data_IF_252972805427
#
_entry.id   IF_252972805427
#
_cell.length_a   1.000
_cell.length_b   1.000
_cell.length_c   1.000
_cell.angle_alpha   90.00
_cell.angle_beta   90.00
_cell.angle_gamma   90.00
#
_symmetry.space_group_name_H-M   'P 1'
#
loop_
_entity.id
_entity.type
_entity.pdbx_description
1 polymer ?
#
# COMPACT_ATOMS: atom_id res chain seq x y z
N UNK A 1 -54.57 47.27 0.55
CA UNK A 1 -54.35 45.78 -0.07
C UNK A 1 -53.17 45.40 0.71
N UNK A 2 -53.03 45.15 1.88
CA UNK A 2 -51.93 44.51 2.61
C UNK A 2 -51.70 42.78 2.28
N UNK A 3 -50.52 42.76 1.37
CA UNK A 3 -50.03 41.44 1.40
C UNK A 3 -48.83 40.71 2.18
N UNK A 4 -49.59 39.93 3.18
CA UNK A 4 -48.74 39.45 3.89
C UNK A 4 -47.83 38.25 3.34
N UNK A 5 -46.65 38.96 3.70
CA UNK A 5 -45.57 37.29 3.13
C UNK A 5 -45.44 36.77 4.26
N UNK A 6 -45.91 35.36 4.62
CA UNK A 6 -46.00 34.26 5.45
C UNK A 6 -44.36 33.70 5.04
N UNK A 7 -43.37 34.37 5.91
CA UNK A 7 -41.88 33.42 5.74
C UNK A 7 -41.99 32.45 6.84
N UNK A 8 -42.49 31.26 6.17
CA UNK A 8 -42.53 29.77 6.82
C UNK A 8 -41.19 29.61 7.59
N UNK A 9 -41.66 29.81 9.09
CA UNK A 9 -40.13 29.11 9.79
C UNK A 9 -40.14 28.15 9.25
N UNK A 10 -38.79 27.67 9.23
CA UNK A 10 -38.46 26.15 9.20
C UNK A 10 -38.18 25.67 10.21
N UNK A 11 -39.22 25.05 10.75
CA UNK A 11 -38.93 24.24 12.07
C UNK A 11 -37.60 23.73 12.75
N UNK A 12 -37.04 23.82 13.28
CA UNK A 12 -35.51 23.42 13.97
C UNK A 12 -35.48 21.82 14.26
N UNK A 13 -36.83 21.46 14.14
CA UNK A 13 -36.86 20.29 14.40
C UNK A 13 -36.59 19.13 12.66
N UNK A 14 -36.84 19.57 11.61
CA UNK A 14 -37.25 18.92 10.34
C UNK A 14 -35.71 19.45 10.17
N UNK A 15 -34.60 20.34 10.60
CA UNK A 15 -33.38 20.69 10.41
C UNK A 15 -32.58 19.36 10.76
N UNK A 16 -32.70 19.02 12.07
CA UNK A 16 -31.98 18.26 13.25
C UNK A 16 -31.88 17.28 12.67
N UNK A 17 -33.73 16.45 12.14
CA UNK A 17 -33.73 14.80 11.54
C UNK A 17 -33.64 15.17 9.86
N UNK A 18 -33.23 16.20 9.48
CA UNK A 18 -32.32 15.64 8.00
C UNK A 18 -31.07 15.28 8.00
N UNK A 19 -30.30 16.33 9.05
CA UNK A 19 -28.75 16.31 9.04
C UNK A 19 -28.58 14.53 9.94
N UNK A 20 -29.55 14.35 10.83
CA UNK A 20 -29.09 13.06 11.68
C UNK A 20 -29.23 11.80 10.36
N UNK A 21 -29.95 12.16 9.55
CA UNK A 21 -30.51 11.12 8.31
C UNK A 21 -29.38 10.64 7.54
N UNK A 22 -28.57 12.06 6.46
CA UNK A 22 -27.75 12.21 6.08
C UNK A 22 -26.43 12.03 6.71
N UNK A 23 -26.16 11.89 8.32
CA UNK A 23 -25.10 11.32 8.97
C UNK A 23 -24.58 10.11 8.84
N UNK A 24 -26.44 9.67 9.05
CA UNK A 24 -26.67 8.18 8.93
C UNK A 24 -25.97 7.61 7.54
N UNK A 25 -26.55 8.11 7.05
CA UNK A 25 -26.48 7.79 5.32
C UNK A 25 -24.79 7.75 4.56
N UNK A 26 -24.46 8.68 4.68
CA UNK A 26 -23.11 8.43 5.28
C UNK A 26 -22.04 7.98 5.63
N UNK A 27 -22.13 7.57 6.68
CA UNK A 27 -21.72 6.34 8.00
C UNK A 27 -22.32 4.84 7.58
N UNK A 28 -23.42 4.39 6.80
CA UNK A 28 -23.58 3.92 6.44
C UNK A 28 -22.79 3.32 5.01
N UNK A 29 -22.39 4.11 4.06
CA UNK A 29 -21.49 4.12 2.86
C UNK A 29 -19.95 4.05 3.07
N UNK A 30 -19.84 4.32 4.14
CA UNK A 30 -18.38 4.25 4.29
C UNK A 30 -18.19 2.91 5.19
N UNK A 31 -19.24 2.51 5.91
CA UNK A 31 -18.83 0.99 6.78
C UNK A 31 -18.46 0.00 5.78
N UNK A 32 -18.94 -0.72 4.83
CA UNK A 32 -18.12 -1.08 4.20
C UNK A 32 -16.76 -1.49 3.86
N UNK A 33 -16.24 -0.08 3.49
CA UNK A 33 -15.15 0.46 3.34
C UNK A 33 -14.38 -0.01 4.48
N UNK A 34 -14.60 0.44 5.95
CA UNK A 34 -13.74 0.20 7.34
C UNK A 34 -14.24 -1.48 7.55
N UNK A 35 -14.96 -2.47 6.99
CA UNK A 35 -15.05 -3.98 7.36
C UNK A 35 -14.07 -4.36 6.11
N UNK A 36 -13.71 -4.20 4.86
CA UNK A 36 -13.47 -4.73 4.60
C UNK A 36 -11.69 -4.58 4.38
N UNK A 37 -11.29 -3.51 5.40
CA UNK A 37 -9.88 -2.69 5.46
C UNK A 37 -9.33 -3.51 6.72
N UNK A 38 -10.71 -3.37 7.81
CA UNK A 38 -10.42 -4.18 9.61
C UNK A 38 -10.30 -5.52 8.44
N UNK A 39 -10.63 -6.56 7.84
CA UNK A 39 -10.39 -7.87 6.87
C UNK A 39 -9.16 -8.29 6.59
N UNK A 40 -8.56 -7.04 5.66
CA UNK A 40 -7.59 -7.43 5.04
C UNK A 40 -6.10 -6.88 6.08
N UNK A 41 -6.53 -6.25 7.23
CA UNK A 41 -5.53 -5.53 8.16
C UNK A 41 -5.24 -6.88 8.93
N UNK A 42 -6.15 -7.56 9.48
CA UNK A 42 -6.49 -8.75 10.03
C UNK A 42 -5.92 -9.96 9.82
N UNK A 43 -6.00 -10.41 7.77
CA UNK A 43 -5.34 -11.13 7.65
C UNK A 43 -3.76 -11.01 6.99
N UNK A 44 -3.64 -9.82 6.82
CA UNK A 44 -2.01 -9.32 7.02
C UNK A 44 -1.50 -9.61 8.79
N UNK A 45 -1.91 -9.30 8.96
CA UNK A 45 -1.60 -9.81 11.04
C UNK A 45 -1.37 -11.07 10.81
N UNK A 46 -1.97 -11.81 10.52
CA UNK A 46 -1.89 -13.31 10.43
C UNK A 46 -1.69 -14.00 9.28
N UNK A 47 -0.75 -13.31 8.72
CA UNK A 47 -0.33 -13.94 7.50
C UNK A 47 1.30 -13.22 8.00
N UNK A 48 1.67 -12.30 9.00
CA UNK A 48 2.97 -12.24 9.23
C UNK A 48 3.44 -13.37 10.05
N UNK A 49 4.51 -14.43 9.43
CA UNK A 49 5.07 -15.20 10.01
C UNK A 49 5.67 -15.19 10.88
N UNK A 50 6.42 -16.08 11.60
CA UNK A 50 7.08 -16.21 12.74
C UNK A 50 8.26 -15.63 12.98
N UNK A 51 8.85 -14.58 11.91
CA UNK A 51 10.29 -14.49 11.72
C UNK A 51 10.13 -13.09 13.37
N UNK A 52 8.86 -12.22 13.57
CA UNK A 52 9.30 -11.31 14.77
C UNK A 52 9.25 -11.76 16.09
N UNK A 53 10.30 -12.00 16.36
CA UNK A 53 11.09 -12.72 17.44
C UNK A 53 11.04 -11.18 18.40
N UNK A 54 10.15 -10.93 19.07
CA UNK A 54 10.07 -10.04 19.40
C UNK A 54 11.28 -9.78 21.02
N UNK A 55 12.12 -10.87 21.07
CA UNK A 55 13.54 -10.73 21.77
C UNK A 55 14.48 -11.30 20.42
N UNK A 56 14.83 -10.21 19.90
CA UNK A 56 16.01 -10.63 18.73
C UNK A 56 17.27 -9.91 19.77
N UNK A 57 18.50 -10.92 19.23
CA UNK A 57 19.90 -10.49 20.73
C UNK A 57 20.03 -8.97 19.50
N UNK A 58 19.78 -8.80 18.46
CA UNK A 58 20.48 -7.52 17.82
C UNK A 58 18.89 -6.05 17.70
N UNK A 59 18.49 -6.22 18.62
CA UNK A 59 17.47 -4.72 18.63
C UNK A 59 16.18 -4.65 18.39
N UNK A 60 15.14 -4.22 18.70
CA UNK A 60 14.03 -4.31 17.99
C UNK A 60 13.65 -3.49 16.36
N UNK A 61 14.66 -2.24 16.42
CA UNK A 61 14.37 -1.64 15.73
C UNK A 61 15.63 -1.94 14.25
N UNK A 62 16.00 -3.33 14.43
CA UNK A 62 16.86 -4.01 13.05
C UNK A 62 16.12 -4.96 12.31
N UNK A 63 14.87 -5.10 13.08
CA UNK A 63 13.58 -5.92 12.71
C UNK A 63 12.85 -5.25 11.50
N UNK A 64 13.37 -5.17 9.87
CA UNK A 64 12.21 -4.39 9.06
C UNK A 64 10.92 -5.17 8.63
N UNK A 65 10.47 -5.90 9.34
CA UNK A 65 9.24 -6.54 10.01
C UNK A 65 8.51 -5.74 11.13
N UNK A 66 9.44 -5.25 11.74
CA UNK A 66 8.66 -4.51 12.90
C UNK A 66 7.55 -3.41 12.98
N UNK A 67 7.82 -2.12 12.38
CA UNK A 67 7.41 -1.27 11.59
C UNK A 67 6.27 -1.39 11.06
N UNK A 68 6.37 -2.09 9.23
CA UNK A 68 4.90 -2.51 9.50
C UNK A 68 3.35 -3.08 10.18
N UNK A 69 4.58 -3.92 10.76
CA UNK A 69 3.63 -4.95 12.01
C UNK A 69 2.78 -3.81 13.03
N UNK A 70 3.72 -2.73 13.47
CA UNK A 70 2.77 -1.92 14.71
C UNK A 70 2.11 -0.84 14.13
N UNK A 71 2.16 -0.52 12.44
CA UNK A 71 1.43 0.41 11.81
C UNK A 71 0.20 -0.64 11.51
N UNK A 72 0.01 -1.78 11.28
CA UNK A 72 -1.14 -2.96 10.94
C UNK A 72 -1.36 -2.85 12.22
N UNK A 73 -1.12 -2.89 13.54
CA UNK A 73 -2.02 -2.92 14.72
C UNK A 73 -2.64 -1.95 14.96
N UNK A 74 -1.91 -0.24 15.06
CA UNK A 74 -3.06 0.69 15.22
C UNK A 74 -3.93 0.83 14.29
N UNK A 75 -3.59 0.61 12.75
CA UNK A 75 -4.82 0.28 12.04
C UNK A 75 -5.77 -0.50 12.24
N UNK A 76 -5.63 -1.61 12.56
CA UNK A 76 -6.98 -2.54 13.59
C UNK A 76 -6.97 -2.20 14.23
N UNK A 77 -7.02 -1.68 15.30
CA UNK A 77 -7.50 -0.72 16.31
C UNK A 77 -8.08 0.20 16.01
N UNK A 78 -7.84 1.11 15.63
CA UNK A 78 -8.40 2.22 14.81
C UNK A 78 -9.68 1.96 13.71
N UNK A 79 -9.89 0.98 12.84
CA UNK A 79 -10.98 0.33 12.27
C UNK A 79 -11.76 -0.59 13.33
N UNK A 80 -11.43 -1.05 13.96
CA UNK A 80 -12.40 -1.86 14.91
C UNK A 80 -13.16 -0.79 15.94
N UNK A 81 -12.39 0.50 16.59
CA UNK A 81 -13.23 1.34 16.99
C UNK A 81 -14.27 1.71 15.80
N UNK A 82 -13.68 2.31 14.98
CA UNK A 82 -14.89 3.01 13.67
C UNK A 82 -16.08 1.90 13.51
N UNK A 83 -16.01 0.66 13.25
CA UNK A 83 -16.92 -0.79 13.20
C UNK A 83 -17.60 -1.06 14.76
N UNK A 84 -17.21 -0.30 15.35
CA UNK A 84 -18.22 -0.59 16.83
C UNK A 84 -19.04 0.50 16.70
N UNK A 85 -18.13 2.19 16.63
CA UNK A 85 -19.12 3.29 16.06
C UNK A 85 -20.47 2.88 15.27
N UNK A 86 -19.95 2.29 14.39
CA UNK A 86 -21.33 1.87 13.05
C UNK A 86 -22.02 0.91 13.72
N UNK A 87 -21.74 -0.16 14.58
CA UNK A 87 -22.58 -1.19 15.16
C UNK A 87 -23.91 -1.60 14.64
N UNK A 88 -24.48 -0.46 15.11
CA UNK A 88 -26.09 -0.49 15.34
C UNK A 88 -26.39 -0.44 14.03
N UNK A 89 -25.03 0.15 12.86
CA UNK A 89 -25.93 -0.30 11.25
C UNK A 89 -25.29 -1.10 10.43
N UNK A 90 -24.91 -2.17 10.95
CA UNK A 90 -24.85 -3.56 10.54
C UNK A 90 -25.35 -3.94 9.95
N UNK A 91 -26.96 -4.30 10.26
CA UNK A 91 -27.88 -4.50 9.74
C UNK A 91 -28.10 -3.86 7.97
N UNK A 92 -27.47 -3.36 7.81
CA UNK A 92 -27.57 -2.43 6.32
C UNK A 92 -26.50 -3.06 5.90
N UNK A 93 -25.24 -3.67 6.21
CA UNK A 93 -24.07 -3.92 5.77
C UNK A 93 -24.68 -5.38 4.59
N UNK A 94 -24.96 -5.21 3.43
CA UNK A 94 -24.80 -6.97 2.17
C UNK A 94 -23.50 -6.77 1.93
N UNK A 95 -23.19 -7.95 2.12
CA UNK A 95 -21.55 -8.95 1.03
C UNK A 95 -21.76 -7.94 -0.21
N UNK A 96 -23.01 -8.38 -1.03
CA UNK A 96 -22.88 -7.23 -2.19
C UNK A 96 -22.81 -5.47 -2.18
N UNK A 97 -22.53 -4.87 -0.96
CA UNK A 97 -22.34 -3.50 -1.25
C UNK A 97 -20.79 -3.67 -0.84
N UNK A 98 -20.11 -4.74 -0.11
CA UNK A 98 -18.16 -4.90 0.17
C UNK A 98 -18.22 -5.21 -1.32
N UNK A 99 -18.45 -6.13 -2.02
CA UNK A 99 -17.89 -6.30 -2.98
C UNK A 99 -18.18 -5.96 -4.07
N UNK A 100 -19.28 -4.56 -4.49
CA UNK A 100 -19.40 -3.73 -5.38
C UNK A 100 -18.07 -2.35 -4.84
N UNK A 101 -17.65 -1.97 -3.35
CA UNK A 101 -17.23 -1.35 -3.21
C UNK A 101 -15.44 -1.57 -3.61
N UNK A 102 -15.09 -2.91 -3.73
CA UNK A 102 -13.61 -3.48 -3.76
C UNK A 102 -13.55 -3.48 -5.05
N UNK A 103 -14.81 -4.17 -5.69
CA UNK A 103 -14.77 -4.62 -7.64
C UNK A 103 -14.42 -2.97 -7.49
N UNK A 104 -15.19 -1.74 -7.82
CA UNK A 104 -15.05 -0.69 -7.99
C UNK A 104 -13.71 0.20 -7.68
N UNK A 105 -13.37 -0.12 -6.20
CA UNK A 105 -12.06 0.29 -6.18
C UNK A 105 -10.72 0.33 -6.54
N UNK A 106 -10.72 -1.71 -7.30
CA UNK A 106 -9.86 -2.03 -7.89
C UNK A 106 -9.99 -1.48 -9.19
N UNK A 107 -10.75 -1.31 -9.80
CA UNK A 107 -11.19 -0.64 -11.19
C UNK A 107 -10.71 1.00 -11.29
N UNK A 108 -10.29 1.76 -10.48
CA UNK A 108 -10.16 2.85 -9.97
C UNK A 108 -8.66 3.00 -9.74
N UNK A 109 -8.04 2.20 -9.13
CA UNK A 109 -6.82 1.97 -8.52
C UNK A 109 -5.87 0.84 -9.64
N UNK A 110 -6.21 0.92 -10.56
CA UNK A 110 -5.43 -0.06 -11.55
C UNK A 110 -4.03 0.17 -11.66
N UNK A 111 -3.42 1.29 -11.54
CA UNK A 111 -1.94 1.70 -11.36
C UNK A 111 -1.04 1.26 -10.18
N UNK A 112 -2.04 0.68 -9.01
CA UNK A 112 -2.04 0.41 -8.03
C UNK A 112 -1.24 -0.76 -7.74
N UNK A 113 -2.24 -1.64 -8.65
CA UNK A 113 -2.45 -2.83 -9.14
C UNK A 113 -1.44 -3.51 -10.00
N UNK A 114 -0.87 -2.77 -10.63
CA UNK A 114 0.18 -2.87 -11.56
C UNK A 114 1.66 -2.93 -10.58
N UNK A 115 1.48 -2.17 -9.60
CA UNK A 115 2.38 -1.59 -9.03
C UNK A 115 3.00 -2.66 -8.00
N UNK A 116 1.91 -3.21 -7.53
CA UNK A 116 1.68 -4.17 -6.45
C UNK A 116 2.42 -5.57 -6.92
N UNK A 117 2.18 -5.64 -8.45
CA UNK A 117 2.22 -6.73 -9.33
C UNK A 117 3.63 -7.25 -9.61
N UNK A 118 4.40 -5.45 -10.39
CA UNK A 118 5.86 -5.21 -10.73
C UNK A 118 6.92 -5.90 -9.17
N UNK A 119 5.87 -5.08 -8.06
CA UNK A 119 7.34 -5.04 -6.59
C UNK A 119 7.18 -6.54 -6.79
N UNK A 120 6.62 -7.42 -6.38
CA UNK A 120 6.30 -8.74 -6.67
C UNK A 120 7.34 -9.55 -7.25
N UNK A 121 7.72 -9.03 -8.87
CA UNK A 121 8.11 -9.56 -9.82
C UNK A 121 9.80 -8.93 -9.49
N UNK A 122 9.85 -7.88 -8.85
CA UNK A 122 10.98 -7.15 -8.25
C UNK A 122 11.66 -8.23 -7.54
N UNK A 123 11.01 -8.62 -6.48
CA UNK A 123 11.45 -9.18 -5.64
C UNK A 123 12.05 -10.27 -5.86
N UNK A 124 11.70 -11.07 -6.49
CA UNK A 124 12.07 -12.26 -7.58
C UNK A 124 13.23 -12.37 -8.07
N UNK A 125 13.14 -11.39 -9.13
CA UNK A 125 14.07 -10.94 -10.06
C UNK A 125 15.63 -10.21 -9.00
N UNK A 126 15.61 -10.16 -8.13
CA UNK A 126 16.70 -9.58 -6.93
C UNK A 126 17.29 -11.06 -7.20
N UNK A 127 17.15 -12.06 -6.92
CA UNK A 127 17.86 -13.16 -6.87
C UNK A 127 18.24 -13.77 -8.14
N UNK A 128 17.95 -13.39 -9.06
CA UNK A 128 18.07 -13.68 -10.93
C UNK A 128 18.72 -13.08 -11.36
N UNK A 129 18.45 -11.82 -11.64
CA UNK A 129 19.14 -11.15 -12.07
C UNK A 129 20.19 -9.82 -11.57
N UNK A 130 20.01 -9.57 -10.36
CA UNK A 130 20.59 -8.83 -9.21
C UNK A 130 20.14 -7.41 -9.21
N UNK A 131 21.06 -6.80 -8.23
CA UNK A 131 19.74 -5.43 -7.43
C UNK A 131 20.09 -4.14 -8.35
N UNK A 132 20.85 -4.26 -9.06
CA UNK A 132 20.80 -2.74 -10.59
C UNK A 132 20.06 -3.24 -11.36
N UNK A 133 20.21 -4.56 -12.30
CA UNK A 133 19.26 -5.07 -13.09
C UNK A 133 17.77 -5.02 -12.61
N UNK A 134 17.51 -5.31 -11.33
CA UNK A 134 15.58 -5.16 -11.11
C UNK A 134 15.46 -3.88 -10.54
N UNK A 135 16.52 -3.06 -10.03
CA UNK A 135 15.73 -1.58 -9.89
C UNK A 135 15.66 -1.57 -11.09
N UNK A 136 16.53 -1.24 -12.22
CA UNK A 136 16.06 -0.73 -13.60
C UNK A 136 14.87 -0.73 -14.23
N UNK A 137 14.94 -2.32 -14.25
CA UNK A 137 13.39 -3.10 -14.92
C UNK A 137 12.24 -2.08 -14.23
N UNK A 138 12.21 -2.44 -12.91
CA UNK A 138 11.10 -1.79 -12.07
C UNK A 138 10.82 -0.25 -12.33
N UNK A 139 11.94 0.28 -12.16
CA UNK A 139 11.70 2.22 -12.91
C UNK A 139 10.95 2.06 -14.23
N UNK A 140 11.41 1.51 -15.20
CA UNK A 140 11.38 1.40 -16.21
C UNK A 140 10.30 1.32 -16.86
N UNK A 141 9.64 0.23 -16.39
CA UNK A 141 8.25 -0.49 -16.58
C UNK A 141 7.46 0.47 -15.45
N UNK A 142 7.56 1.09 -14.64
CA UNK A 142 6.87 2.19 -13.89
C UNK A 142 6.88 3.39 -14.70
N UNK A 143 7.76 3.98 -15.60
CA UNK A 143 7.59 4.92 -16.49
C UNK A 143 6.99 4.62 -17.75
N UNK A 144 7.05 3.42 -17.84
CA UNK A 144 6.13 2.65 -19.05
C UNK A 144 4.55 2.93 -18.88
N UNK A 145 4.20 2.22 -18.04
CA UNK A 145 3.32 2.58 -16.89
C UNK A 145 2.32 4.12 -16.78
N UNK A 146 2.92 4.57 -16.45
CA UNK A 146 2.90 6.37 -16.43
C UNK A 146 2.71 6.74 -17.40
N UNK A 147 2.98 6.09 -18.86
CA UNK A 147 3.56 6.47 -19.58
C UNK A 147 4.03 8.17 -20.41
N UNK A 148 5.01 7.91 -19.07
CA UNK A 148 5.93 8.75 -18.63
C UNK A 148 7.43 8.50 -19.41
N UNK A 149 7.63 7.51 -20.13
CA UNK A 149 8.85 6.85 -20.74
C UNK A 149 9.51 7.88 -22.00
N UNK A 150 9.59 8.99 -21.91
CA UNK A 150 10.11 10.27 -22.61
C UNK A 150 12.24 10.19 -22.70
N UNK A 151 12.71 10.44 -23.63
CA UNK A 151 14.09 10.54 -23.73
C UNK A 151 14.45 11.35 -22.55
N UNK A 152 13.85 12.36 -22.05
CA UNK A 152 13.95 12.53 -20.34
C UNK A 152 14.10 11.45 -19.23
N UNK A 153 13.08 11.24 -19.33
CA UNK A 153 12.70 10.54 -18.02
C UNK A 153 13.71 8.67 -17.90
N UNK A 154 14.03 8.54 -19.54
CA UNK A 154 14.56 7.24 -19.49
C UNK A 154 16.27 7.12 -18.73
N UNK A 155 16.91 8.00 -19.30
CA UNK A 155 17.93 8.17 -18.37
C UNK A 155 18.04 8.81 -17.06
N UNK A 156 17.07 9.61 -16.93
CA UNK A 156 16.89 9.65 -14.85
C UNK A 156 16.99 8.77 -14.45
N UNK A 157 15.80 7.30 -14.54
CA UNK A 157 15.39 6.22 -14.00
C UNK A 157 17.00 5.44 -13.93
N UNK A 158 17.92 5.36 -15.49
CA UNK A 158 19.00 5.24 -14.92
C UNK A 158 19.99 5.33 -13.99
N UNK A 159 19.78 7.00 -14.25
CA UNK A 159 20.76 7.80 -13.06
C UNK A 159 20.11 7.56 -11.64
N UNK A 160 19.28 7.44 -11.51
CA UNK A 160 18.08 6.65 -9.95
C UNK A 160 18.61 5.60 -9.26
N UNK A 161 18.50 4.98 -10.31
CA UNK A 161 18.97 3.43 -10.14
C UNK A 161 20.67 3.25 -9.76
N UNK A 162 21.70 4.03 -10.61
CA UNK A 162 22.70 4.12 -10.00
C UNK A 162 22.79 4.76 -8.72
N UNK A 163 22.47 5.83 -8.44
CA UNK A 163 21.92 6.22 -7.41
C UNK A 163 21.57 5.57 -6.00
N UNK A 164 20.49 4.79 -6.18
CA UNK A 164 20.10 4.15 -5.36
C UNK A 164 20.85 3.04 -4.72
N UNK A 165 21.84 2.13 -6.07
CA UNK A 165 22.74 1.10 -5.71
C UNK A 165 24.26 1.32 -4.92
N UNK A 166 24.18 3.29 -5.22
CA UNK A 166 25.09 3.97 -4.13
C UNK A 166 25.10 4.23 -2.88
N UNK A 167 23.87 4.39 -2.66
CA UNK A 167 23.15 4.56 -0.91
C UNK A 167 23.30 2.98 -0.75
N UNK A 168 22.49 2.34 -1.27
CA UNK A 168 22.35 0.71 -0.45
C UNK A 168 23.53 0.19 -0.01
N UNK A 169 24.57 0.49 -0.75
CA UNK A 169 26.33 -0.39 -0.81
C UNK A 169 27.02 1.09 0.07
N UNK A 170 26.65 2.10 0.36
CA UNK A 170 27.74 3.02 0.42
C UNK A 170 27.38 3.19 1.82
N UNK A 171 26.33 3.77 2.13
CA UNK A 171 25.56 4.09 3.31
C UNK A 171 24.64 3.19 4.14
N UNK A 172 24.24 1.93 3.42
CA UNK A 172 23.77 1.09 4.58
C UNK A 172 24.79 -0.18 4.60
N UNK A 173 25.99 -0.32 3.52
CA UNK A 173 26.80 -1.54 3.81
C UNK A 173 25.85 -2.82 3.49
N UNK A 174 24.89 -2.74 3.01
CA UNK A 174 23.99 -4.35 2.58
C UNK A 174 25.16 -4.70 1.60
N UNK A 175 25.29 -5.98 2.06
CA UNK A 175 25.94 -6.88 0.66
C UNK A 175 24.75 -8.10 0.07
N UNK A 176 24.15 -7.93 -0.90
CA UNK A 176 23.34 -9.13 -1.41
C UNK A 176 23.73 -10.50 -1.68
N UNK A 177 22.91 -11.00 -1.61
CA UNK A 177 23.37 -12.79 -1.89
C UNK A 177 23.71 -12.98 -3.12
N UNK A 178 24.42 -13.83 -3.31
CA UNK A 178 24.83 -14.81 -4.53
C UNK A 178 23.70 -14.85 -5.70
N UNK A 179 23.88 -13.89 -7.30
CA UNK A 179 22.83 -13.66 -8.18
C UNK A 179 23.53 -15.14 -8.59
N UNK A 180 21.85 -15.26 -9.00
CA UNK A 180 21.82 -16.84 -10.21
C UNK A 180 22.77 -16.49 -11.78
N UNK A 181 22.39 -15.62 -12.24
CA UNK A 181 23.02 -15.01 -13.37
C UNK A 181 24.63 -14.92 -13.54
N UNK A 182 24.82 -14.52 -12.46
CA UNK A 182 26.81 -14.41 -12.68
C UNK A 182 27.56 -16.01 -12.37
N UNK A 183 26.32 -16.61 -12.13
CA UNK A 183 26.95 -17.99 -12.19
C UNK A 183 27.35 -18.81 -13.73
N UNK A 184 26.70 -17.79 -15.00
CA UNK A 184 26.85 -18.68 -16.08
C UNK A 184 28.11 -17.70 -16.74
N UNK A 185 28.62 -16.37 -15.59
CA UNK A 185 29.64 -16.08 -16.54
C UNK A 185 31.23 -16.50 -15.69
N UNK A 186 32.10 -16.01 -16.71
CA UNK A 186 33.80 -16.97 -16.19
C UNK A 186 34.06 -16.26 -15.04
N UNK A 187 34.36 -17.27 -13.62
CA UNK A 187 34.82 -16.87 -12.55
C UNK A 187 35.16 -15.49 -12.07
N UNK A 188 36.01 -15.10 -13.11
CA UNK A 188 36.94 -13.75 -12.50
C UNK A 188 35.53 -12.17 -13.05
N UNK A 189 34.92 -12.33 -14.15
CA UNK A 189 33.79 -11.68 -13.88
C UNK A 189 32.87 -11.55 -13.06
N UNK A 190 32.39 -12.82 -13.03
CA UNK A 190 31.75 -13.41 -11.50
C UNK A 190 32.01 -12.89 -10.25
N UNK A 191 33.27 -13.17 -10.19
CA UNK A 191 33.98 -12.26 -8.82
C UNK A 191 33.90 -10.70 -8.62
N UNK A 192 33.84 -10.01 -10.04
CA UNK A 192 34.29 -8.48 -10.17
C UNK A 192 32.43 -8.35 -10.13
N UNK A 193 31.57 -8.78 -10.75
CA UNK A 193 30.34 -8.31 -10.53
C UNK A 193 29.33 -8.56 -8.82
N UNK A 194 30.02 -9.70 -8.53
CA UNK A 194 29.50 -9.95 -7.15
C UNK A 194 30.24 -9.29 -5.61
N UNK A 195 31.70 -8.76 -6.03
CA UNK A 195 32.27 -7.94 -5.48
C UNK A 195 32.09 -6.39 -5.36
N UNK A 196 31.68 -5.92 -6.26
CA UNK A 196 30.92 -4.92 -6.38
C UNK A 196 29.27 -4.51 -6.90
N UNK A 197 28.13 -5.40 -6.35
CA UNK A 197 27.05 -4.89 -6.04
C UNK A 197 27.18 -5.62 -4.28
#
# INVERSE_FOLDING_TARGET
MKTGVVMGRKSSSDMNSREMTDEMKEQSRTLPFYFAFFISCVVLLCLMTSEVRIFSDKGWYLQPMLGPAIGLTVMTILCFVKLLQGAMFFKYVSIASIVQYITRTVSAHRITFWAMGSFYVYVHALSVIGFLLSNLVLLLFMLFISKRLDRFWGPMAVLAAIGIVVVFRMVIGLWMDDVWLYSLLPDAASDFCNMYL
#
